data_IF_209800360567
#
_entry.id   IF_209800360567
#
_cell.length_a   1.000
_cell.length_b   1.000
_cell.length_c   1.000
_cell.angle_alpha   90.00
_cell.angle_beta   90.00
_cell.angle_gamma   90.00
#
_symmetry.space_group_name_H-M   'P 1'
#
loop_
_entity.id
_entity.type
_entity.pdbx_description
1 polymer ?
#
# COMPACT_ATOMS: atom_id res chain seq x y z
N UNK A 1 -18.64 -3.74 13.58
CA UNK A 1 -17.09 -4.38 12.52
C UNK A 1 -18.11 -4.10 11.27
N UNK A 2 -17.49 -4.61 10.12
CA UNK A 2 -17.85 -4.51 9.17
C UNK A 2 -17.50 -6.03 8.66
N UNK A 3 -18.05 -7.02 7.51
CA UNK A 3 -17.92 -8.65 7.55
C UNK A 3 -16.49 -8.61 6.84
N UNK A 4 -15.83 -7.66 6.28
CA UNK A 4 -14.20 -8.01 6.18
C UNK A 4 -13.25 -7.98 7.01
N UNK A 5 -13.74 -7.26 7.93
CA UNK A 5 -12.80 -7.39 9.25
C UNK A 5 -12.90 -8.45 9.78
N UNK A 6 -13.86 -8.33 10.42
CA UNK A 6 -14.43 -10.17 10.83
C UNK A 6 -14.27 -11.65 10.35
N UNK A 7 -13.97 -11.65 8.87
CA UNK A 7 -13.49 -12.59 8.20
C UNK A 7 -11.66 -12.17 8.02
N UNK A 8 -11.50 -11.38 8.34
CA UNK A 8 -9.57 -11.18 8.53
C UNK A 8 -9.84 -11.77 10.16
N UNK A 9 -10.50 -10.96 11.52
CA UNK A 9 -9.89 -11.59 12.45
C UNK A 9 -10.00 -13.05 13.03
N UNK A 10 -11.05 -13.66 12.12
CA UNK A 10 -11.25 -15.11 11.81
C UNK A 10 -10.10 -16.05 11.28
N UNK A 11 -9.46 -15.34 10.50
CA UNK A 11 -8.25 -15.74 10.16
C UNK A 11 -6.84 -15.71 10.54
N UNK A 12 -7.17 -14.59 10.97
CA UNK A 12 -5.63 -14.16 12.28
C UNK A 12 -6.27 -15.44 13.30
N UNK A 13 -7.18 -15.44 13.50
CA UNK A 13 -7.35 -16.40 15.15
C UNK A 13 -6.48 -17.89 14.61
N UNK A 14 -7.26 -18.43 13.25
CA UNK A 14 -6.93 -19.98 12.71
C UNK A 14 -4.95 -19.86 12.53
N UNK A 15 -4.65 -18.67 12.28
CA UNK A 15 -3.12 -19.13 11.74
C UNK A 15 -2.50 -18.72 13.21
N UNK A 16 -2.68 -18.51 14.49
CA UNK A 16 -2.15 -17.89 15.64
C UNK A 16 -2.37 -19.35 16.17
N UNK A 17 -3.74 -19.97 15.98
CA UNK A 17 -3.70 -21.63 16.66
C UNK A 17 -2.57 -22.26 15.82
N UNK A 18 -2.36 -22.39 14.65
CA UNK A 18 -1.32 -23.36 13.65
C UNK A 18 0.06 -22.82 14.52
N UNK A 19 0.37 -21.89 14.22
CA UNK A 19 2.21 -21.56 14.70
C UNK A 19 2.10 -21.97 16.06
N UNK A 20 0.96 -21.39 17.13
CA UNK A 20 1.11 -22.12 18.40
C UNK A 20 1.01 -23.60 18.51
N UNK A 21 0.64 -24.45 17.70
CA UNK A 21 0.49 -25.95 17.61
C UNK A 21 1.75 -26.33 17.06
N UNK A 22 2.82 -25.64 16.43
CA UNK A 22 3.89 -26.25 15.53
C UNK A 22 5.10 -25.81 16.08
N UNK A 23 5.13 -24.66 16.96
CA UNK A 23 6.53 -23.87 17.60
C UNK A 23 6.69 -24.38 18.76
N UNK A 24 7.93 -25.28 18.83
CA UNK A 24 8.17 -25.08 20.53
C UNK A 24 9.29 -23.54 20.85
N UNK A 25 9.70 -22.89 19.62
CA UNK A 25 11.33 -21.92 20.08
C UNK A 25 10.34 -21.25 19.43
N UNK A 26 9.08 -19.83 18.92
CA UNK A 26 8.42 -19.32 19.01
C UNK A 26 8.96 -18.01 17.90
N UNK A 27 9.66 -18.92 17.13
CA UNK A 27 10.19 -18.03 15.52
C UNK A 27 9.09 -17.77 14.47
N UNK A 28 8.06 -18.82 14.88
CA UNK A 28 6.56 -18.81 13.58
C UNK A 28 5.98 -17.58 14.24
N UNK A 29 5.69 -17.96 15.36
CA UNK A 29 4.57 -16.84 15.98
C UNK A 29 5.01 -15.59 15.72
N UNK A 30 6.20 -15.13 16.00
CA UNK A 30 6.68 -13.88 15.45
C UNK A 30 6.66 -13.17 14.05
N UNK A 31 6.72 -14.28 13.05
CA UNK A 31 6.91 -14.13 11.88
C UNK A 31 5.17 -13.90 11.45
N UNK A 32 3.78 -15.06 11.73
CA UNK A 32 2.86 -14.84 12.09
C UNK A 32 2.18 -13.76 12.29
N UNK A 33 2.76 -13.20 13.39
CA UNK A 33 1.97 -11.73 14.03
C UNK A 33 2.62 -9.94 13.32
N UNK A 34 3.66 -10.04 12.86
CA UNK A 34 4.66 -9.30 11.36
C UNK A 34 3.45 -9.81 10.58
N UNK A 35 3.01 -10.62 9.99
CA UNK A 35 2.13 -11.08 8.67
C UNK A 35 0.78 -10.21 8.78
N UNK A 36 0.24 -10.31 10.09
CA UNK A 36 -1.27 -10.58 10.75
C UNK A 36 -1.02 -8.49 10.83
N UNK A 37 0.06 -7.95 11.32
CA UNK A 37 -0.25 -6.52 11.53
C UNK A 37 -0.37 -6.22 10.75
N UNK A 38 0.77 -6.34 9.42
CA UNK A 38 0.67 -5.69 7.57
C UNK A 38 -0.96 -6.27 7.09
N UNK A 39 -1.35 -7.08 7.08
CA UNK A 39 -2.64 -7.28 6.52
C UNK A 39 -3.72 -6.79 7.14
N UNK A 40 -3.61 -6.30 9.17
CA UNK A 40 -4.04 -5.62 9.16
C UNK A 40 -4.29 -3.78 8.56
N UNK A 41 -3.56 -3.57 8.50
CA UNK A 41 -2.65 -2.33 8.31
C UNK A 41 -3.44 -1.88 6.85
N UNK A 42 -3.22 -3.30 5.60
CA UNK A 42 -3.31 -3.06 3.73
C UNK A 42 -5.02 -2.90 4.38
N UNK A 43 -5.72 -3.25 5.55
CA UNK A 43 -7.25 -2.97 5.41
C UNK A 43 -7.62 -1.93 6.09
N UNK A 44 -7.00 -1.27 6.79
CA UNK A 44 -7.17 -0.05 7.08
C UNK A 44 -6.83 1.01 6.70
N UNK A 45 -5.64 0.74 5.50
CA UNK A 45 -4.87 1.47 4.40
C UNK A 45 -5.08 1.00 3.57
N UNK A 46 -6.35 0.76 2.60
CA UNK A 46 -6.28 0.07 1.46
C UNK A 46 -5.56 0.92 0.35
N UNK A 47 -4.80 0.17 -0.56
CA UNK A 47 -4.30 0.75 -1.75
C UNK A 47 -5.50 1.69 -2.66
N UNK A 48 -5.17 2.69 -2.99
CA UNK A 48 -5.99 4.14 -3.74
C UNK A 48 -6.17 3.40 -5.29
N UNK A 49 -7.71 3.12 -5.13
CA UNK A 49 -7.97 2.78 -6.66
C UNK A 49 -7.95 3.82 -7.99
N UNK A 50 -7.71 4.15 -8.83
CA UNK A 50 -7.17 5.18 -9.54
C UNK A 50 -8.14 6.20 -10.10
N UNK A 51 -9.97 5.55 -9.67
CA UNK A 51 -10.62 6.92 -9.65
C UNK A 51 -11.01 7.65 -8.13
N UNK A 52 -10.12 7.10 -7.56
CA UNK A 52 -10.11 7.62 -5.94
C UNK A 52 -8.85 8.49 -5.74
N UNK A 53 -7.90 8.81 -6.88
CA UNK A 53 -6.59 9.69 -7.39
C UNK A 53 -7.38 10.54 -7.47
N UNK A 54 -6.48 11.71 -6.62
CA UNK A 54 -7.29 13.25 -7.79
C UNK A 54 -6.18 14.04 -7.50
N UNK A 55 -5.94 14.98 -8.18
CA UNK A 55 -4.67 16.01 -8.09
C UNK A 55 -4.92 17.51 -6.93
N UNK A 56 -3.91 17.19 -6.10
CA UNK A 56 -3.70 17.78 -5.50
C UNK A 56 -3.21 17.26 -3.42
N UNK A 57 -3.96 15.90 -4.20
CA UNK A 57 -3.69 15.05 -3.04
C UNK A 57 -2.15 14.63 -2.44
N UNK A 58 -2.18 14.29 -1.44
CA UNK A 58 -0.78 13.65 -0.73
C UNK A 58 -1.40 12.12 -0.68
N UNK A 59 -0.02 11.53 -1.03
CA UNK A 59 -0.56 10.23 -1.23
C UNK A 59 0.88 9.44 -0.77
N UNK A 60 1.04 8.51 -0.31
CA UNK A 60 2.28 7.52 0.00
C UNK A 60 2.02 6.76 -0.79
N UNK A 61 3.56 6.86 -2.05
CA UNK A 61 4.01 6.23 -3.25
C UNK A 61 4.77 4.71 -2.79
N UNK A 62 4.01 4.15 -3.34
CA UNK A 62 5.14 2.56 -2.77
C UNK A 62 5.67 1.57 -3.46
N UNK A 63 5.94 2.39 -4.65
CA UNK A 63 7.07 2.45 -5.73
C UNK A 63 8.51 1.47 -5.17
N UNK A 64 8.36 0.21 -6.20
CA UNK A 64 9.77 -0.55 -5.64
C UNK A 64 10.51 0.52 -5.99
N UNK A 65 10.72 1.61 -6.52
CA UNK A 65 11.87 2.65 -7.22
C UNK A 65 12.17 3.22 -5.47
N UNK A 66 11.40 3.70 -5.29
CA UNK A 66 11.15 4.86 -4.46
C UNK A 66 9.99 5.01 -3.12
N UNK A 67 10.43 4.56 -1.85
CA UNK A 67 9.48 4.64 -0.88
C UNK A 67 9.04 6.33 -0.06
N UNK A 68 8.64 7.00 -0.54
CA UNK A 68 7.70 8.33 -0.44
C UNK A 68 6.23 8.84 -0.49
N UNK A 69 6.22 10.29 0.53
CA UNK A 69 5.34 10.84 0.39
C UNK A 69 5.24 11.64 -0.48
N UNK A 70 3.98 11.34 -1.54
CA UNK A 70 4.32 12.67 -2.76
C UNK A 70 2.95 12.81 -3.26
N UNK A 71 3.00 14.28 -3.69
CA UNK A 71 1.34 15.21 -4.39
C UNK A 71 1.59 14.66 -5.81
N UNK A 72 -0.16 14.55 -5.92
CA UNK A 72 -0.39 13.83 -7.02
C UNK A 72 -0.44 15.39 -7.79
N UNK A 73 0.28 15.28 -9.17
CA UNK A 73 -0.03 16.68 -9.53
C UNK A 73 -1.07 16.42 -10.81
N UNK A 74 -0.96 15.50 -11.19
CA UNK A 74 -2.33 15.26 -12.85
C UNK A 74 -2.54 13.76 -12.99
N UNK A 75 -3.80 13.58 -13.28
CA UNK A 75 -4.56 11.91 -13.18
C UNK A 75 -5.25 12.22 -13.99
N UNK A 76 -4.62 11.55 -15.37
CA UNK A 76 -4.83 11.19 -16.88
C UNK A 76 -4.89 10.05 -17.29
N UNK A 77 -5.63 9.89 -18.77
CA UNK A 77 -5.52 8.59 -19.53
C UNK A 77 -4.81 9.38 -20.63
N UNK A 78 -3.54 8.27 -21.40
CA UNK A 78 -3.24 8.37 -22.50
C UNK A 78 -3.31 6.66 -23.15
N UNK A 79 -4.19 7.18 -23.98
CA UNK A 79 -4.60 5.94 -25.00
C UNK A 79 -5.35 5.06 -23.93
N UNK A 80 -5.28 3.80 -23.62
CA UNK A 80 -5.77 2.83 -22.68
C UNK A 80 -5.00 3.31 -21.19
N UNK A 81 -4.13 3.54 -20.99
CA UNK A 81 -3.65 3.67 -19.74
C UNK A 81 -3.85 4.68 -19.00
N UNK A 82 -3.73 4.52 -17.75
CA UNK A 82 -4.21 5.41 -16.57
C UNK A 82 -2.80 5.67 -16.30
N UNK A 83 -2.44 7.13 -16.16
CA UNK A 83 -1.29 7.99 -15.71
C UNK A 83 -1.65 8.42 -14.47
N UNK A 84 -0.49 8.68 -13.80
CA UNK A 84 -0.39 9.63 -12.24
C UNK A 84 0.73 10.11 -12.60
N UNK A 85 0.58 11.46 -12.49
CA UNK A 85 2.16 12.17 -12.11
C UNK A 85 1.95 13.03 -10.90
N UNK A 86 3.11 12.79 -10.55
CA UNK A 86 3.67 13.27 -9.16
C UNK A 86 4.08 14.49 -9.37
N UNK A 87 3.95 15.28 -8.26
CA UNK A 87 5.29 16.60 -7.74
C UNK A 87 6.78 16.28 -8.32
N UNK A 88 7.41 14.90 -8.07
CA UNK A 88 8.40 14.84 -8.31
C UNK A 88 9.06 14.48 -9.80
N UNK A 89 8.16 14.39 -10.25
CA UNK A 89 7.73 14.01 -12.08
C UNK A 89 8.29 15.33 -12.94
N UNK A 90 8.44 16.51 -12.03
CA UNK A 90 8.07 17.42 -13.01
C UNK A 90 9.66 17.69 -13.73
N UNK A 91 9.80 18.29 -15.04
CA UNK A 91 11.42 18.19 -15.30
C UNK A 91 11.41 19.45 -15.44
N UNK A 92 12.48 19.96 -15.24
CA UNK A 92 13.33 21.82 -15.03
C UNK A 92 12.53 22.45 -16.17
N UNK A 93 12.29 22.19 -17.27
CA UNK A 93 12.07 22.53 -18.62
C UNK A 93 10.09 22.82 -18.81
N UNK A 94 9.54 22.30 -17.43
CA UNK A 94 8.49 22.87 -17.46
C UNK A 94 7.07 22.41 -18.20
N UNK A 95 7.80 21.69 -19.60
CA UNK A 95 6.35 21.26 -20.59
C UNK A 95 5.94 20.17 -20.48
N UNK A 96 6.30 19.32 -19.91
CA UNK A 96 5.38 17.89 -20.06
C UNK A 96 5.58 17.23 -19.08
N UNK A 97 4.55 16.78 -17.93
CA UNK A 97 4.58 16.10 -16.69
C UNK A 97 4.80 14.57 -17.18
N UNK A 98 5.90 14.30 -16.74
CA UNK A 98 6.51 12.53 -16.92
C UNK A 98 5.84 11.56 -16.11
N UNK A 99 4.30 11.59 -16.72
CA UNK A 99 3.39 10.96 -15.63
C UNK A 99 3.89 9.49 -15.77
N UNK A 100 3.60 8.77 -14.79
CA UNK A 100 3.53 6.95 -14.76
C UNK A 100 2.70 6.44 -15.06
N UNK A 101 2.43 5.37 -15.83
CA UNK A 101 1.27 4.46 -15.73
C UNK A 101 1.05 3.83 -13.94
N UNK A 102 -0.45 4.18 -13.81
CA UNK A 102 -0.88 3.58 -13.00
C UNK A 102 -1.08 2.19 -12.72
N UNK A 103 -0.17 1.78 -11.60
CA UNK A 103 -0.15 0.25 -10.96
C UNK A 103 -1.27 0.05 -9.78
N UNK A 104 -1.50 -0.99 -9.60
CA UNK A 104 -2.82 -1.57 -8.23
C UNK A 104 -1.20 -1.94 -7.46
N UNK A 105 -1.56 -1.17 -6.19
CA UNK A 105 -1.19 -1.63 -4.67
C UNK A 105 0.00 -0.64 -4.85
N UNK A 106 0.34 0.54 -5.55
CA UNK A 106 1.13 1.73 -5.37
C UNK A 106 0.90 2.64 -4.66
N UNK A 107 -0.05 3.29 -4.27
CA UNK A 107 -0.55 4.24 -4.13
C UNK A 107 -1.48 4.78 -2.74
N UNK A 108 -1.33 4.76 -1.57
CA UNK A 108 -2.00 4.71 -0.30
C UNK A 108 -2.45 6.35 0.47
N UNK A 109 -3.23 6.29 1.34
CA UNK A 109 -3.64 7.17 1.48
C UNK A 109 -2.62 8.15 3.15
N UNK A 110 -1.84 7.06 3.86
CA UNK A 110 -0.62 7.56 4.91
C UNK A 110 0.15 5.79 4.06
N UNK A 111 1.54 6.20 4.71
CA UNK A 111 2.50 5.46 4.80
C UNK A 111 2.45 3.73 5.26
N UNK A 112 3.03 3.36 4.53
CA UNK A 112 2.97 1.58 4.96
C UNK A 112 3.85 1.13 5.16
N UNK A 113 3.81 0.74 6.67
CA UNK A 113 4.89 0.60 7.42
C UNK A 113 5.53 -0.49 7.22
N UNK A 114 6.78 -1.17 6.40
CA UNK A 114 6.94 -2.56 6.98
C UNK A 114 7.58 -2.33 7.44
N UNK A 115 6.74 -3.37 9.06
CA UNK A 115 7.71 -3.59 10.00
C UNK A 115 8.09 -5.20 9.68
N UNK A 116 9.18 -4.94 8.98
CA UNK A 116 10.30 -6.17 8.73
C UNK A 116 11.31 -5.81 9.29
N UNK A 117 12.20 -5.73 10.65
CA UNK A 117 12.75 -5.71 11.43
C UNK A 117 13.47 -4.62 11.45
N UNK A 118 13.13 -3.99 13.02
CA UNK A 118 14.97 -3.82 13.81
C UNK A 118 15.17 -4.71 14.45
#
# INVERSE_FOLDING_TARGET
MNKYQEALDSIVNELIECGRAKDLKGETILNEQIELNLLRELVDNPPLKFEELKEGMWVWDNSVYEKNYSQVKKVFRLGTDFVVSMEKDECEDGDEYLGRAFEGNRFFRREVTDEKIQ
#
